data_IF_153264808662
#
_entry.id   IF_153264808662
#
_cell.length_a   1.000
_cell.length_b   1.000
_cell.length_c   1.000
_cell.angle_alpha   90.00
_cell.angle_beta   90.00
_cell.angle_gamma   90.00
#
_symmetry.space_group_name_H-M   'P 1'
#
loop_
_entity.id
_entity.type
_entity.pdbx_description
1 polymer ?
#
# COMPACT_ATOMS: atom_id res chain seq x y z
N UNK A 1 -60.42 39.52 0.72
CA UNK A 1 -60.82 40.39 -0.53
C UNK A 1 -59.85 40.30 -1.50
N UNK A 2 -60.14 39.86 -2.59
CA UNK A 2 -59.47 39.83 -4.10
C UNK A 2 -58.27 40.23 -4.16
N UNK A 3 -57.53 38.82 -4.77
CA UNK A 3 -58.03 37.89 -5.98
C UNK A 3 -58.29 39.05 -7.22
N UNK A 4 -57.35 38.50 -8.59
CA UNK A 4 -57.18 38.93 -9.82
C UNK A 4 -56.84 40.71 -9.92
N UNK A 5 -55.73 40.61 -10.44
CA UNK A 5 -55.82 41.69 -12.03
C UNK A 5 -54.29 40.86 -12.65
N UNK A 6 -54.77 39.82 -13.77
CA UNK A 6 -54.47 39.49 -14.67
C UNK A 6 -54.61 40.41 -16.04
N UNK A 7 -53.46 40.50 -16.62
CA UNK A 7 -53.67 40.43 -17.88
C UNK A 7 -52.01 40.92 -18.91
N UNK A 8 -50.90 40.34 -19.26
CA UNK A 8 -51.33 39.65 -20.32
C UNK A 8 -50.78 40.44 -21.88
N UNK A 9 -50.21 40.12 -22.51
CA UNK A 9 -49.84 40.06 -24.11
C UNK A 9 -48.88 41.99 -24.22
N UNK A 10 -47.77 41.95 -24.66
CA UNK A 10 -47.12 41.14 -25.54
C UNK A 10 -46.00 41.56 -26.19
N UNK A 11 -45.08 40.23 -26.98
CA UNK A 11 -44.47 40.49 -28.19
C UNK A 11 -43.81 41.63 -28.61
N UNK A 12 -42.55 41.50 -29.13
CA UNK A 12 -41.64 40.77 -30.03
C UNK A 12 -40.53 41.48 -30.61
N UNK A 13 -39.25 41.27 -31.13
CA UNK A 13 -37.92 41.06 -31.94
C UNK A 13 -36.83 41.47 -31.57
N UNK A 14 -35.70 40.85 -30.67
CA UNK A 14 -34.87 40.10 -31.64
C UNK A 14 -33.69 41.52 -32.63
N UNK A 15 -32.53 40.82 -32.22
CA UNK A 15 -31.26 41.08 -33.32
C UNK A 15 -30.05 40.13 -32.66
N UNK A 16 -29.93 39.23 -33.27
CA UNK A 16 -29.02 38.50 -32.91
C UNK A 16 -27.81 39.09 -34.01
N UNK A 17 -26.34 39.54 -33.52
CA UNK A 17 -25.04 39.16 -34.38
C UNK A 17 -24.46 38.28 -33.29
N UNK A 18 -24.27 37.42 -33.68
CA UNK A 18 -23.86 36.55 -34.94
C UNK A 18 -22.00 36.43 -35.10
N UNK A 19 -21.44 35.49 -34.76
CA UNK A 19 -19.88 35.43 -34.58
C UNK A 19 -19.27 33.98 -34.21
N UNK A 20 -19.91 32.93 -35.05
CA UNK A 20 -19.79 31.57 -35.46
C UNK A 20 -18.34 31.82 -35.74
N UNK A 21 -17.48 30.59 -35.92
CA UNK A 21 -16.29 29.88 -36.44
C UNK A 21 -15.73 29.10 -35.23
N UNK A 22 -16.34 27.84 -35.49
CA UNK A 22 -16.49 26.56 -35.82
C UNK A 22 -15.41 25.93 -36.11
N UNK A 23 -15.25 24.60 -35.84
CA UNK A 23 -14.94 23.31 -36.01
C UNK A 23 -13.95 22.44 -35.06
N UNK A 24 -14.62 21.61 -34.39
CA UNK A 24 -14.74 20.33 -34.13
C UNK A 24 -13.70 19.70 -33.51
N UNK A 25 -14.13 18.59 -32.41
CA UNK A 25 -15.50 17.91 -32.26
C UNK A 25 -15.54 17.14 -31.08
N UNK A 26 -16.89 17.03 -31.19
CA UNK A 26 -17.19 15.95 -29.98
C UNK A 26 -16.83 15.21 -29.56
N UNK A 27 -15.82 15.20 -28.43
CA UNK A 27 -15.97 14.08 -27.10
C UNK A 27 -16.88 13.87 -26.23
N UNK A 28 -18.11 13.54 -25.83
CA UNK A 28 -18.67 13.50 -24.84
C UNK A 28 -18.31 12.07 -24.17
N UNK A 29 -17.28 12.39 -23.84
CA UNK A 29 -16.92 11.03 -23.02
C UNK A 29 -17.72 11.25 -21.68
N UNK A 30 -19.40 10.48 -21.78
CA UNK A 30 -19.80 10.16 -21.17
C UNK A 30 -18.76 8.90 -19.84
N UNK A 31 -18.39 10.15 -19.20
CA UNK A 31 -17.69 9.39 -17.89
C UNK A 31 -18.64 9.29 -16.65
N UNK A 32 -19.92 8.09 -17.24
CA UNK A 32 -20.22 7.76 -16.10
C UNK A 32 -20.23 5.78 -15.58
N UNK A 33 -18.55 6.43 -15.52
CA UNK A 33 -17.69 5.59 -14.61
C UNK A 33 -17.46 6.08 -13.40
N UNK A 34 -17.95 7.04 -12.64
CA UNK A 34 -17.97 7.76 -11.30
C UNK A 34 -18.83 6.64 -10.99
N UNK A 35 -17.80 6.13 -9.15
CA UNK A 35 -18.57 5.38 -8.92
C UNK A 35 -19.22 4.29 -8.96
N UNK A 36 -18.09 3.21 -9.37
CA UNK A 36 -18.88 1.73 -8.95
C UNK A 36 -18.59 1.39 -7.60
N UNK A 37 -19.38 1.33 -6.80
CA UNK A 37 -19.01 0.39 -5.83
C UNK A 37 -18.16 -0.38 -5.91
N UNK A 38 -17.23 -0.36 -5.15
CA UNK A 38 -16.07 -2.08 -5.28
C UNK A 38 -15.20 -2.23 -4.01
N UNK A 39 -14.92 -3.58 -3.67
CA UNK A 39 -14.16 -3.59 -2.30
C UNK A 39 -13.25 -2.96 -1.92
N UNK A 40 -12.76 -2.69 -0.52
CA UNK A 40 -11.80 -2.02 -0.18
C UNK A 40 -11.28 -3.25 0.18
N UNK A 41 -9.71 -2.57 0.13
CA UNK A 41 -8.75 -3.38 0.68
C UNK A 41 -8.10 -2.62 1.53
N UNK A 42 -7.44 -3.15 2.55
CA UNK A 42 -6.30 -2.36 4.18
C UNK A 42 -5.32 -3.37 4.08
N UNK A 43 -4.34 -2.77 4.35
CA UNK A 43 -2.97 -3.97 5.13
C UNK A 43 -2.88 -3.04 6.23
N UNK A 44 -2.80 -3.81 7.66
CA UNK A 44 -2.28 -2.96 8.73
C UNK A 44 -0.65 -3.68 9.49
N UNK A 45 -0.14 -2.86 9.52
CA UNK A 45 0.89 -3.66 10.70
C UNK A 45 1.05 -2.71 12.12
N UNK A 46 -0.05 -3.22 13.17
CA UNK A 46 -0.03 -2.41 14.58
C UNK A 46 -0.95 -0.84 13.84
N UNK A 47 -0.19 -0.21 14.11
CA UNK A 47 -0.79 1.32 14.27
C UNK A 47 -0.40 2.09 12.36
N UNK A 48 0.11 0.69 11.96
CA UNK A 48 1.29 1.42 10.52
C UNK A 48 -0.08 0.70 9.44
N UNK A 49 -0.23 1.78 8.49
CA UNK A 49 -0.87 1.13 6.95
C UNK A 49 0.10 1.09 5.86
N UNK A 50 -0.19 -0.17 5.20
CA UNK A 50 1.10 -0.46 4.20
C UNK A 50 0.08 -1.29 3.12
N UNK A 51 -1.06 -0.23 2.89
CA UNK A 51 -2.19 -0.20 2.03
C UNK A 51 -1.57 0.16 0.94
N UNK A 52 -0.76 1.81 0.59
CA UNK A 52 -0.74 1.91 -0.58
C UNK A 52 -1.34 2.43 -1.51
N UNK A 53 -0.87 1.83 -2.86
CA UNK A 53 -1.98 1.99 -4.36
C UNK A 53 -3.00 0.80 -4.71
N UNK A 54 -2.71 -0.02 -3.59
CA UNK A 54 -2.98 -1.48 -3.65
C UNK A 54 -4.89 -1.58 -3.62
N UNK A 55 -5.20 -0.59 -3.93
CA UNK A 55 -7.09 -0.90 -4.37
C UNK A 55 -7.58 -0.43 -5.20
N UNK A 56 -6.91 -0.55 -6.35
CA UNK A 56 -6.68 -0.42 -7.91
C UNK A 56 -6.63 -1.90 -8.22
N UNK A 57 -5.88 -2.76 -7.56
CA UNK A 57 -5.46 -4.40 -7.76
C UNK A 57 -6.81 -4.99 -7.65
N UNK A 58 -7.38 -4.78 -6.22
CA UNK A 58 -8.59 -4.97 -6.29
C UNK A 58 -9.70 -5.12 -6.75
N UNK A 59 -9.97 -3.52 -7.06
CA UNK A 59 -11.05 -3.24 -7.94
C UNK A 59 -10.81 -3.86 -9.21
N UNK A 60 -9.52 -4.08 -9.96
CA UNK A 60 -9.62 -4.70 -11.35
C UNK A 60 -9.40 -6.22 -11.22
N UNK A 61 -9.59 -6.50 -10.21
CA UNK A 61 -9.79 -8.03 -10.12
C UNK A 61 -11.30 -8.63 -9.76
N UNK A 62 -11.79 -7.39 -9.30
CA UNK A 62 -13.09 -8.28 -8.71
C UNK A 62 -14.25 -8.97 -10.11
N UNK A 63 -14.78 -9.86 -9.83
CA UNK A 63 -15.82 -10.08 -10.22
C UNK A 63 -17.21 -10.52 -9.47
N UNK A 64 -18.32 -10.81 -10.28
CA UNK A 64 -19.36 -11.09 -9.05
C UNK A 64 -18.93 -12.66 -9.01
N UNK A 65 -19.64 -12.91 -7.56
CA UNK A 65 -19.39 -14.39 -6.86
C UNK A 65 -17.49 -14.82 -6.72
N UNK A 66 -16.78 -13.83 -6.82
CA UNK A 66 -15.20 -14.05 -6.26
C UNK A 66 -15.10 -14.67 -5.37
N UNK A 67 -14.50 -15.27 -4.73
CA UNK A 67 -14.15 -15.95 -3.36
C UNK A 67 -13.30 -14.81 -2.67
N UNK A 68 -13.11 -14.54 -1.30
CA UNK A 68 -11.84 -13.76 -1.13
C UNK A 68 -10.27 -14.59 -1.74
N UNK A 69 -10.16 -15.70 -1.70
CA UNK A 69 -8.95 -16.42 -1.71
C UNK A 69 -8.94 -16.24 -3.68
N UNK A 70 -9.80 -16.01 -4.38
CA UNK A 70 -9.60 -16.02 -5.66
C UNK A 70 -9.45 -14.38 -6.11
N UNK A 71 -9.94 -13.31 -5.33
CA UNK A 71 -10.03 -11.95 -5.25
C UNK A 71 -8.22 -12.08 -5.25
N UNK A 72 -8.02 -12.49 -3.86
CA UNK A 72 -6.35 -12.25 -3.51
C UNK A 72 -5.23 -12.14 -4.16
N UNK A 73 -5.48 -13.69 -4.69
CA UNK A 73 -4.83 -14.72 -5.88
C UNK A 73 -4.52 -13.57 -7.31
N UNK A 74 -6.07 -13.19 -7.60
CA UNK A 74 -5.91 -12.53 -8.88
C UNK A 74 -5.33 -11.04 -8.80
N UNK A 75 -5.71 -10.36 -7.91
CA UNK A 75 -4.97 -9.04 -7.45
C UNK A 75 -3.32 -8.99 -7.77
N UNK A 76 -2.97 -10.34 -7.13
CA UNK A 76 -1.07 -10.49 -7.38
C UNK A 76 -1.14 -9.40 -6.31
N UNK A 77 -1.67 -9.21 -5.00
CA UNK A 77 -1.26 -8.75 -3.91
C UNK A 77 -0.61 -9.72 -2.75
N UNK A 78 -1.52 -10.65 -2.95
CA UNK A 78 -1.37 -12.08 -2.04
C UNK A 78 -0.34 -13.07 -2.52
N UNK A 79 0.72 -13.69 -2.09
CA UNK A 79 1.47 -14.97 -2.14
C UNK A 79 0.88 -15.66 -1.11
N UNK A 80 0.05 -16.97 -1.65
CA UNK A 80 0.02 -18.11 -0.24
C UNK A 80 0.46 -19.00 -0.44
N UNK A 81 0.88 -19.20 0.82
CA UNK A 81 2.06 -20.67 1.00
C UNK A 81 1.45 -21.75 0.50
N UNK A 82 2.43 -23.02 0.33
CA UNK A 82 2.14 -24.11 -0.16
C UNK A 82 0.77 -24.53 0.26
N UNK A 83 0.41 -24.78 1.39
CA UNK A 83 -1.09 -25.04 2.22
C UNK A 83 -2.20 -24.51 1.51
N UNK A 84 -1.98 -23.44 0.54
CA UNK A 84 -3.31 -22.87 0.08
C UNK A 84 -4.18 -22.03 1.38
N UNK A 85 -3.91 -21.87 2.65
CA UNK A 85 -4.59 -21.08 3.44
C UNK A 85 -3.36 -19.99 4.17
N UNK A 86 -2.27 -20.40 4.38
CA UNK A 86 -1.41 -19.18 5.04
C UNK A 86 -0.82 -18.23 4.20
N UNK A 87 -0.84 -16.71 4.51
CA UNK A 87 -0.28 -15.74 3.87
C UNK A 87 0.82 -15.81 4.05
N UNK A 88 2.43 -15.66 2.81
CA UNK A 88 3.54 -15.56 2.58
C UNK A 88 3.75 -13.97 2.74
N UNK A 89 3.11 -13.18 1.62
CA UNK A 89 3.48 -12.33 1.42
C UNK A 89 1.91 -11.31 0.89
N UNK A 90 2.31 -10.44 1.69
CA UNK A 90 0.92 -9.48 1.57
C UNK A 90 1.45 -8.02 1.15
N UNK A 91 1.16 -7.35 -0.01
CA UNK A 91 1.06 -6.21 -0.37
C UNK A 91 2.84 -5.61 -0.57
N UNK A 92 3.55 -6.57 -1.11
CA UNK A 92 5.05 -6.93 -0.78
C UNK A 92 5.34 -6.61 0.81
N UNK A 93 4.60 -6.85 1.64
CA UNK A 93 5.32 -7.46 2.58
C UNK A 93 5.37 -8.67 3.53
N UNK A 94 6.24 -8.80 4.13
CA UNK A 94 6.46 -10.25 4.67
C UNK A 94 7.40 -9.96 5.95
N UNK A 95 6.04 -11.48 6.76
CA UNK A 95 6.23 -11.71 8.01
C UNK A 95 7.69 -12.50 8.15
N UNK A 96 7.78 -12.13 9.69
CA UNK A 96 9.04 -13.03 10.33
C UNK A 96 8.06 -14.40 10.55
N UNK A 97 8.91 -15.48 11.08
CA UNK A 97 8.32 -16.72 11.26
C UNK A 97 7.04 -17.09 12.69
N UNK A 98 7.40 -15.68 13.45
CA UNK A 98 6.68 -15.63 14.80
C UNK A 98 5.92 -14.96 14.71
N UNK A 99 5.07 -13.98 13.50
CA UNK A 99 4.07 -13.46 13.01
C UNK A 99 3.32 -14.74 11.87
N UNK A 100 1.89 -13.91 11.89
CA UNK A 100 1.05 -14.55 11.04
C UNK A 100 0.08 -13.21 10.53
N UNK A 101 -0.66 -13.21 9.14
CA UNK A 101 -1.56 -12.49 9.17
C UNK A 101 -3.09 -13.37 8.99
N UNK A 102 -3.67 -12.31 9.46
CA UNK A 102 -5.33 -12.39 9.73
C UNK A 102 -6.26 -11.66 8.94
N UNK A 103 -6.60 -12.12 8.16
CA UNK A 103 -7.66 -11.60 6.81
C UNK A 103 -8.99 -11.41 7.47
N UNK A 104 -9.94 -10.61 7.69
CA UNK A 104 -11.23 -9.82 7.95
C UNK A 104 -11.50 -9.63 6.65
N UNK A 105 -13.05 -10.05 6.67
CA UNK A 105 -14.05 -8.99 5.80
C UNK A 105 -15.38 -8.40 6.38
N UNK A 106 -15.28 -7.06 6.29
CA UNK A 106 -16.01 -6.37 6.90
C UNK A 106 -15.82 -6.62 8.38
N UNK A 107 -15.17 -6.29 9.03
CA UNK A 107 -14.93 -6.56 10.59
C UNK A 107 -14.44 -8.16 11.13
N UNK A 108 -15.13 -9.26 10.22
CA UNK A 108 -15.04 -10.14 10.77
C UNK A 108 -14.05 -11.46 10.38
N UNK A 109 -13.12 -12.05 10.79
CA UNK A 109 -11.66 -12.78 10.75
C UNK A 109 -12.68 -13.91 9.85
N UNK A 110 -12.22 -14.12 8.45
CA UNK A 110 -12.10 -15.43 7.60
C UNK A 110 -11.67 -16.45 8.12
N UNK A 111 -12.84 -16.99 8.29
CA UNK A 111 -12.13 -18.45 9.10
C UNK A 111 -12.06 -19.71 7.72
N UNK A 112 -12.61 -19.46 6.56
CA UNK A 112 -12.51 -19.72 5.18
C UNK A 112 -12.83 -19.22 4.39
N UNK A 113 -11.44 -18.77 3.37
CA UNK A 113 -11.26 -18.06 2.33
C UNK A 113 -12.19 -18.18 1.05
N UNK A 114 -12.94 -19.28 1.09
CA UNK A 114 -13.90 -19.81 0.16
C UNK A 114 -15.41 -18.60 0.12
N UNK A 115 -14.94 -17.76 1.16
CA UNK A 115 -16.44 -16.93 1.24
C UNK A 115 -16.47 -15.85 0.10
N UNK A 116 -17.63 -15.61 -0.26
CA UNK A 116 -17.97 -14.72 -1.32
C UNK A 116 -17.53 -13.68 -1.01
N UNK A 117 -16.84 -12.45 -1.88
CA UNK A 117 -16.93 -11.04 -1.67
C UNK A 117 -18.01 -10.19 -2.45
N UNK A 118 -18.63 -9.24 -1.60
CA UNK A 118 -19.92 -8.39 -2.25
C UNK A 118 -18.78 -6.88 -2.41
N UNK A 119 -19.42 -6.61 -3.44
CA UNK A 119 -18.95 -4.99 -3.40
C UNK A 119 -18.95 -3.86 -2.87
N UNK A 120 -19.44 -3.80 -1.65
CA UNK A 120 -19.30 -2.86 -0.44
C UNK A 120 -18.76 -4.30 0.58
N UNK A 121 -18.06 -4.68 0.46
CA UNK A 121 -16.92 -5.47 1.54
C UNK A 121 -16.08 -4.68 1.41
N UNK A 122 -15.40 -4.62 3.03
CA UNK A 122 -14.06 -4.41 3.10
C UNK A 122 -13.10 -5.55 3.45
N UNK A 123 -11.87 -5.49 3.01
CA UNK A 123 -11.11 -6.78 2.99
C UNK A 123 -9.75 -6.17 4.15
N UNK A 124 -9.46 -6.52 5.17
CA UNK A 124 -8.71 -5.82 5.92
C UNK A 124 -7.68 -6.82 6.64
N UNK A 125 -6.64 -7.06 5.79
CA UNK A 125 -5.14 -8.04 6.67
C UNK A 125 -4.33 -7.33 7.39
N UNK A 126 -4.64 -7.64 8.64
CA UNK A 126 -3.46 -7.25 9.78
C UNK A 126 -2.28 -8.41 10.24
N UNK A 127 -1.25 -7.87 10.22
CA UNK A 127 -0.02 -8.45 10.85
C UNK A 127 -0.57 -9.27 12.48
N UNK A 128 -0.38 -10.05 13.12
CA UNK A 128 -0.32 -10.25 14.35
C UNK A 128 0.79 -11.74 14.75
N UNK A 129 0.54 -11.50 16.31
CA UNK A 129 1.54 -13.01 16.38
C UNK A 129 0.77 -14.06 16.52
N UNK A 130 1.72 -15.29 16.25
CA UNK A 130 1.08 -16.07 15.66
C UNK A 130 1.00 -17.00 16.90
N UNK A 131 1.09 -17.05 18.07
CA UNK A 131 1.33 -17.49 19.57
C UNK A 131 0.94 -16.14 20.40
N UNK A 132 0.55 -16.93 21.49
CA UNK A 132 0.18 -15.99 23.04
C UNK A 132 1.71 -15.34 23.16
N UNK A 133 1.82 -14.48 22.16
CA UNK A 133 3.46 -12.88 22.85
C UNK A 133 2.78 -12.06 22.25
N UNK A 134 3.14 -10.90 22.82
CA UNK A 134 2.83 -9.31 22.62
C UNK A 134 3.38 -9.31 20.98
N UNK A 135 2.22 -9.22 19.78
CA UNK A 135 2.91 -8.41 19.08
C UNK A 135 3.87 -6.90 19.10
N UNK A 136 4.41 -7.33 19.11
CA UNK A 136 6.15 -6.22 18.81
C UNK A 136 6.49 -5.74 17.99
N UNK A 137 6.29 -5.31 16.59
CA UNK A 137 6.87 -5.01 15.50
C UNK A 137 7.53 -4.15 15.32
N UNK A 138 8.72 -4.28 14.31
CA UNK A 138 9.97 -2.82 14.00
C UNK A 138 9.41 -3.20 11.89
N UNK A 139 9.43 -2.45 11.36
CA UNK A 139 9.11 -2.37 10.09
C UNK A 139 10.34 -2.17 9.17
N UNK A 140 11.08 -3.01 8.46
CA UNK A 140 12.09 -3.25 7.50
C UNK A 140 11.79 -2.79 6.14
N UNK A 141 11.69 -1.64 5.66
CA UNK A 141 11.47 -1.70 4.30
C UNK A 141 12.70 -1.32 3.56
N UNK A 142 12.88 -2.26 2.22
CA UNK A 142 13.93 -2.45 1.44
C UNK A 142 12.79 -1.11 0.30
N UNK A 143 13.40 -0.44 -0.73
CA UNK A 143 12.68 0.63 -1.33
C UNK A 143 13.59 0.92 -2.64
N UNK A 144 13.45 0.22 -3.75
CA UNK A 144 14.56 0.02 -4.88
C UNK A 144 14.80 1.15 -5.58
N UNK A 145 13.74 2.39 -5.28
CA UNK A 145 13.60 3.71 -6.17
C UNK A 145 13.15 3.17 -7.51
N UNK A 146 13.07 4.18 -8.26
CA UNK A 146 12.46 4.37 -9.90
C UNK A 146 13.32 3.11 -10.78
N UNK A 147 14.76 2.94 -10.35
CA UNK A 147 15.46 2.23 -11.06
C UNK A 147 15.21 0.80 -10.39
N UNK A 148 15.01 0.57 -9.70
CA UNK A 148 15.27 -1.33 -9.25
C UNK A 148 13.80 -1.31 -8.17
N UNK A 149 12.41 -1.21 -9.41
CA UNK A 149 11.41 -1.34 -8.17
C UNK A 149 11.04 -2.73 -7.56
N UNK A 150 11.41 -3.86 -8.38
CA UNK A 150 11.18 -5.23 -8.12
C UNK A 150 12.17 -5.48 -6.52
N UNK A 151 12.95 -4.44 -6.39
CA UNK A 151 13.49 -4.76 -4.91
C UNK A 151 13.23 -4.05 -3.67
N UNK A 152 11.87 -3.88 -4.18
CA UNK A 152 10.98 -2.69 -3.22
C UNK A 152 9.84 -3.86 -2.50
N UNK A 153 10.62 -3.95 -1.29
CA UNK A 153 9.59 -4.85 -0.18
C UNK A 153 9.71 -4.75 1.33
N UNK A 154 8.88 -5.04 2.10
CA UNK A 154 8.96 -4.41 3.10
C UNK A 154 8.84 -5.43 3.92
N UNK A 155 9.73 -5.70 5.53
CA UNK A 155 9.66 -6.71 6.49
C UNK A 155 9.47 -6.71 8.09
N UNK A 156 8.28 -7.06 8.18
CA UNK A 156 7.95 -7.44 9.42
C UNK A 156 8.87 -8.03 10.14
N UNK A 157 9.47 -7.47 11.74
CA UNK A 157 10.38 -8.14 12.17
C UNK A 157 10.27 -8.09 13.62
N UNK A 158 10.45 -8.80 14.69
CA UNK A 158 9.94 -8.82 16.10
C UNK A 158 11.10 -7.62 16.69
N UNK A 159 10.33 -6.70 17.47
CA UNK A 159 11.12 -5.78 18.32
C UNK A 159 11.91 -6.82 19.29
N UNK A 160 13.27 -6.28 20.35
CA UNK A 160 13.77 -6.88 20.92
C UNK A 160 14.02 -6.06 22.04
N UNK A 161 14.49 -6.23 22.97
CA UNK A 161 15.16 -4.99 23.86
C UNK A 161 16.59 -4.28 23.25
N UNK A 162 17.00 -3.64 23.10
CA UNK A 162 18.16 -2.69 22.73
C UNK A 162 18.01 -2.97 21.57
N UNK A 163 17.13 -2.92 20.65
CA UNK A 163 17.57 -3.40 19.45
C UNK A 163 18.02 -2.22 18.73
N UNK A 164 18.95 -2.14 17.84
CA UNK A 164 19.19 -0.84 17.27
C UNK A 164 19.20 -1.10 15.66
N UNK A 165 19.87 0.11 14.90
CA UNK A 165 19.24 0.09 13.31
C UNK A 165 20.50 -0.75 13.00
N UNK A 166 21.63 -0.93 13.53
CA UNK A 166 22.48 -1.65 13.44
C UNK A 166 22.38 -3.24 13.73
N UNK A 167 21.65 -3.89 14.70
CA UNK A 167 20.84 -4.50 14.86
C UNK A 167 20.27 -5.36 13.89
N UNK A 168 18.76 -4.48 13.98
CA UNK A 168 17.83 -5.01 13.00
C UNK A 168 18.86 -4.97 11.60
N UNK A 169 19.60 -4.23 10.82
CA UNK A 169 20.25 -3.96 9.59
C UNK A 169 20.72 -5.79 9.38
N UNK A 170 21.99 -5.93 10.41
CA UNK A 170 22.53 -7.34 10.70
C UNK A 170 21.33 -8.65 10.96
N UNK A 171 20.60 -8.44 11.64
CA UNK A 171 19.16 -9.67 11.84
C UNK A 171 18.58 -10.00 10.76
N UNK A 172 17.99 -9.19 9.65
CA UNK A 172 17.59 -8.87 8.59
C UNK A 172 18.07 -10.10 7.78
N UNK A 173 19.33 -10.06 7.66
CA UNK A 173 20.44 -11.09 6.67
C UNK A 173 19.98 -10.70 5.10
N UNK A 174 19.43 -8.79 5.12
CA UNK A 174 19.47 -8.65 3.72
C UNK A 174 20.08 -7.51 3.63
N UNK A 175 21.47 -7.29 4.50
CA UNK A 175 22.16 -6.31 4.00
C UNK A 175 23.90 -6.48 4.32
N UNK A 176 24.49 -5.89 3.43
CA UNK A 176 26.22 -6.55 3.21
C UNK A 176 26.24 -5.08 4.00
N UNK A 177 26.84 -4.77 4.84
CA UNK A 177 27.59 -3.97 5.69
C UNK A 177 29.35 -3.91 5.28
N UNK A 178 30.01 -2.29 4.97
CA UNK A 178 30.92 -2.63 4.89
C UNK A 178 31.55 -2.69 6.31
N UNK A 179 33.77 -2.93 6.55
CA UNK A 179 34.42 -3.52 7.58
C UNK A 179 34.02 -2.69 8.84
N UNK A 180 33.83 -1.38 8.32
CA UNK A 180 33.05 0.02 9.37
C UNK A 180 31.92 -0.34 10.00
N UNK A 181 31.08 -1.77 9.67
CA UNK A 181 30.01 -1.72 10.03
C UNK A 181 28.86 -0.38 10.20
N UNK A 182 29.18 0.39 9.13
CA UNK A 182 28.67 1.47 8.79
C UNK A 182 27.81 1.39 7.77
N UNK A 183 28.60 1.77 6.60
CA UNK A 183 28.39 1.76 5.53
C UNK A 183 27.38 0.80 4.66
N UNK A 184 26.48 0.64 4.31
CA UNK A 184 25.72 -0.13 3.41
C UNK A 184 26.50 -0.36 1.87
N UNK A 185 27.08 -1.61 1.64
CA UNK A 185 27.40 -2.32 0.73
C UNK A 185 26.25 -2.59 -0.66
N UNK A 186 25.56 -3.45 -0.08
CA UNK A 186 24.53 -4.19 -0.61
C UNK A 186 23.31 -4.27 0.22
N UNK A 187 22.38 -4.35 -0.67
CA UNK A 187 20.73 -4.56 -0.06
C UNK A 187 20.21 -6.02 -1.06
N UNK A 188 20.12 -6.86 -0.09
CA UNK A 188 19.81 -8.54 -0.65
C UNK A 188 21.48 -8.87 -1.65
N UNK A 189 21.24 -8.68 -2.88
CA UNK A 189 22.38 -8.83 -4.04
C UNK A 189 22.88 -7.82 -4.56
N UNK A 190 21.57 -6.91 -4.38
CA UNK A 190 22.08 -5.93 -5.65
C UNK A 190 23.03 -4.74 -4.92
N UNK A 191 24.21 -4.18 -5.58
CA UNK A 191 24.95 -3.12 -5.23
C UNK A 191 24.86 -1.76 -6.15
N UNK A 192 24.76 -0.83 -5.60
CA UNK A 192 24.38 0.45 -6.20
C UNK A 192 25.30 0.58 -7.44
N UNK A 193 25.39 1.61 -8.49
CA UNK A 193 26.15 1.57 -9.20
C UNK A 193 26.61 3.19 -8.77
N UNK A 194 27.89 3.18 -9.95
CA UNK A 194 28.67 4.48 -9.55
C UNK A 194 27.64 6.11 -9.68
N UNK A 195 26.51 6.20 -9.40
CA UNK A 195 25.80 7.33 -9.91
C UNK A 195 24.17 6.88 -8.87
N UNK A 196 24.42 5.45 -8.18
CA UNK A 196 23.59 5.26 -7.06
C UNK A 196 24.17 5.15 -5.63
N UNK A 197 23.23 5.13 -4.49
CA UNK A 197 23.39 5.10 -3.29
C UNK A 197 22.45 4.60 -2.17
N UNK A 198 22.82 3.79 -1.69
CA UNK A 198 21.66 3.49 -0.18
C UNK A 198 21.82 4.83 0.99
N UNK A 199 20.42 5.15 0.87
CA UNK A 199 20.25 6.12 2.12
C UNK A 199 19.30 5.00 2.87
N UNK A 200 19.62 5.36 4.48
CA UNK A 200 18.68 4.65 5.47
C UNK A 200 17.90 6.33 6.34
N UNK A 201 16.39 5.54 6.30
CA UNK A 201 15.76 6.85 7.17
C UNK A 201 14.79 6.03 8.00
N UNK A 202 14.74 6.48 9.47
CA UNK A 202 14.31 6.11 10.60
C UNK A 202 12.77 6.91 10.83
N UNK A 203 11.59 6.45 10.79
CA UNK A 203 10.42 7.18 10.78
C UNK A 203 10.40 8.39 9.74
N UNK A 204 10.46 8.42 8.21
CA UNK A 204 10.86 9.31 7.23
C UNK A 204 12.07 10.43 7.28
N UNK A 205 12.40 10.28 8.76
CA UNK A 205 14.06 11.14 9.05
C UNK A 205 15.12 10.34 8.50
N UNK A 206 15.67 11.25 7.40
CA UNK A 206 17.59 10.19 6.79
C UNK A 206 17.92 10.53 8.20
N UNK A 207 18.92 9.21 8.60
CA UNK A 207 20.14 8.67 8.81
C UNK A 207 21.06 9.39 8.80
N UNK A 208 21.69 9.78 9.38
CA UNK A 208 23.06 10.56 9.45
C UNK A 208 24.01 8.84 10.11
N UNK A 209 25.44 9.04 9.74
CA UNK A 209 26.52 7.25 9.39
C UNK A 209 26.59 7.46 11.14
N UNK A 210 26.02 8.89 12.22
CA UNK A 210 26.34 8.20 13.46
C UNK A 210 24.75 7.92 14.14
N UNK A 211 23.82 7.48 13.18
CA UNK A 211 22.23 7.44 13.67
C UNK A 211 22.34 5.50 13.54
N UNK A 212 23.47 5.06 12.69
CA UNK A 212 23.31 3.95 12.67
C UNK A 212 22.85 3.01 14.13
N UNK A 213 23.97 3.59 15.34
CA UNK A 213 23.54 2.79 17.11
C UNK A 213 22.63 3.58 17.83
N UNK A 214 21.65 4.01 16.87
CA UNK A 214 20.47 4.30 17.84
C UNK A 214 19.39 3.30 17.73
N UNK A 215 18.98 3.19 19.15
CA UNK A 215 17.92 2.02 19.77
C UNK A 215 16.61 2.51 19.32
N UNK A 216 16.03 1.34 18.56
CA UNK A 216 14.31 1.35 18.31
C UNK A 216 14.03 1.09 18.82
N UNK A 217 12.77 1.69 18.62
CA UNK A 217 11.22 1.23 19.34
C UNK A 217 10.10 0.63 18.39
N UNK A 218 9.39 -0.10 19.48
CA UNK A 218 8.29 -0.88 18.47
C UNK A 218 7.42 0.24 17.91
N UNK A 219 6.84 -0.30 16.43
CA UNK A 219 6.54 0.50 15.74
C UNK A 219 7.52 1.05 15.05
N UNK A 220 8.77 1.23 15.03
CA UNK A 220 9.60 1.87 14.22
C UNK A 220 9.58 1.38 12.70
N UNK A 221 9.82 2.29 11.82
CA UNK A 221 9.94 1.74 10.43
C UNK A 221 11.56 2.69 9.79
N UNK A 222 12.62 1.56 9.61
CA UNK A 222 13.48 1.91 9.22
C UNK A 222 13.41 1.34 7.49
N UNK A 223 13.62 2.22 6.99
CA UNK A 223 13.76 2.91 5.29
C UNK A 223 15.18 2.63 4.77
N UNK A 224 15.13 1.58 3.91
CA UNK A 224 16.46 1.55 3.17
C UNK A 224 16.22 1.72 1.66
N UNK A 225 16.66 3.27 1.22
CA UNK A 225 15.92 3.81 -0.10
C UNK A 225 17.45 3.86 -1.16
N UNK A 226 17.22 3.16 -2.31
CA UNK A 226 18.23 3.47 -3.32
C UNK A 226 17.97 4.50 -3.90
N UNK A 227 18.95 5.64 -4.16
CA UNK A 227 18.57 7.02 -4.56
C UNK A 227 19.75 7.20 -5.26
N UNK A 228 19.80 8.19 -6.50
CA UNK A 228 20.83 8.47 -7.50
C UNK A 228 21.67 9.94 -6.61
N UNK A 229 22.90 9.99 -6.74
CA UNK A 229 23.35 11.20 -6.27
C UNK A 229 23.51 12.24 -6.85
#
# INVERSE_FOLDING_TARGET
MKLLYRLCLGLMVIMIAGGCNALNGNLEVNNAAASAVQPVFSVKVGDTDLTGSSGRQISDAYKPEITVKELLEASGLVTFAGDGKSLLTVNHVSLSPDMAWEIQLSGKAVADPGTVVKREDTILITAAAAQEAPFQPVILTVNGGIGQPELTQSYVMPYTENLTVRGLLKSSGLVHLAENNRTLLAVKEYKPLSNEEWKLKLNDKTLLDSGIDMKLRIQDELEISLVLR
#
